data_IF_274884356585
#
_entry.id   IF_274884356585
#
_cell.length_a   1.000
_cell.length_b   1.000
_cell.length_c   1.000
_cell.angle_alpha   90.00
_cell.angle_beta   90.00
_cell.angle_gamma   90.00
#
_symmetry.space_group_name_H-M   'P 1'
#
loop_
_entity.id
_entity.type
_entity.pdbx_description
1 polymer ?
#
# COMPACT_ATOMS: atom_id res chain seq x y z
N UNK A 1 -3.88 -40.87 39.03
CA UNK A 1 -3.09 -41.03 38.36
C UNK A 1 -2.51 -39.64 37.67
N UNK A 2 -1.66 -39.02 38.36
CA UNK A 2 -0.29 -38.60 37.99
C UNK A 2 0.25 -38.55 36.67
N UNK A 3 1.00 -37.38 36.10
CA UNK A 3 1.67 -37.20 35.31
C UNK A 3 3.04 -37.67 35.06
N UNK A 4 3.53 -37.96 34.22
CA UNK A 4 4.89 -38.42 34.33
C UNK A 4 5.42 -37.18 32.76
N UNK A 5 5.85 -36.18 33.53
CA UNK A 5 7.56 -35.59 33.57
C UNK A 5 8.69 -36.29 32.48
N UNK A 6 8.73 -35.73 31.16
CA UNK A 6 10.41 -35.17 31.36
C UNK A 6 10.26 -34.02 30.22
N UNK A 7 11.21 -32.76 30.50
CA UNK A 7 12.17 -32.72 30.26
C UNK A 7 13.01 -32.26 29.40
N UNK A 8 13.20 -31.09 29.41
CA UNK A 8 14.70 -30.60 28.62
C UNK A 8 14.42 -29.03 28.02
N UNK A 9 14.51 -28.28 29.44
CA UNK A 9 15.01 -26.92 29.11
C UNK A 9 17.17 -27.41 28.76
N UNK A 10 17.41 -26.42 27.91
CA UNK A 10 18.64 -25.37 28.24
C UNK A 10 18.42 -24.18 27.57
N UNK A 11 19.33 -23.14 27.45
CA UNK A 11 19.68 -22.68 28.52
C UNK A 11 20.15 -21.00 28.59
N UNK A 12 19.77 -19.93 29.75
CA UNK A 12 20.03 -18.93 29.52
C UNK A 12 21.51 -18.63 29.70
N UNK A 13 22.38 -18.09 29.07
CA UNK A 13 23.79 -17.58 29.08
C UNK A 13 23.60 -16.22 28.88
N UNK A 14 24.05 -15.35 29.79
CA UNK A 14 23.67 -14.12 30.55
C UNK A 14 25.71 -14.14 30.12
N UNK A 15 26.22 -13.24 29.05
CA UNK A 15 27.54 -13.10 28.30
C UNK A 15 28.05 -11.65 29.22
N UNK A 16 28.92 -11.38 30.59
CA UNK A 16 29.04 -10.17 31.27
C UNK A 16 29.77 -9.57 30.54
N UNK A 17 29.99 -8.12 30.20
CA UNK A 17 31.05 -7.11 29.56
C UNK A 17 32.38 -7.77 29.69
N UNK A 18 33.24 -7.64 28.98
CA UNK A 18 34.70 -7.04 28.42
C UNK A 18 35.09 -6.23 27.57
N UNK A 19 35.55 -4.86 28.03
CA UNK A 19 36.04 -3.74 27.37
C UNK A 19 37.55 -3.95 27.02
N UNK A 20 37.80 -4.13 25.91
CA UNK A 20 39.59 -3.13 25.69
C UNK A 20 39.44 -3.17 24.24
N UNK A 21 39.12 -2.19 23.51
CA UNK A 21 40.27 -1.25 22.55
C UNK A 21 40.57 -1.77 20.94
N UNK A 22 40.10 -0.61 20.50
CA UNK A 22 40.91 -0.59 18.95
C UNK A 22 40.42 -0.91 17.74
N UNK A 23 40.01 0.10 16.93
CA UNK A 23 39.82 0.27 15.25
C UNK A 23 38.72 0.89 14.88
N UNK A 24 38.89 2.08 14.19
CA UNK A 24 38.33 2.91 13.01
C UNK A 24 36.90 2.67 13.03
N UNK A 25 36.10 4.16 13.52
CA UNK A 25 34.65 4.41 13.12
C UNK A 25 34.94 4.99 11.66
N UNK A 26 34.51 4.20 11.10
CA UNK A 26 33.96 4.15 9.68
C UNK A 26 33.18 5.20 9.74
N UNK A 27 32.69 6.33 9.82
CA UNK A 27 31.50 7.02 9.96
C UNK A 27 30.79 6.45 8.67
N UNK A 28 30.03 5.40 9.20
CA UNK A 28 28.94 4.86 8.41
C UNK A 28 27.87 5.63 8.53
N UNK A 29 27.47 6.12 6.92
CA UNK A 29 26.33 6.94 6.52
C UNK A 29 25.10 6.21 6.92
N UNK A 30 24.45 6.56 8.27
CA UNK A 30 23.33 6.30 8.73
C UNK A 30 22.29 6.87 7.66
N UNK A 31 21.59 5.96 7.61
CA UNK A 31 20.80 6.26 6.20
C UNK A 31 19.92 7.18 7.31
N UNK A 32 19.65 8.37 6.71
CA UNK A 32 18.12 8.86 7.39
C UNK A 32 17.01 8.52 6.66
N UNK A 33 16.73 7.89 6.12
CA UNK A 33 15.61 7.14 5.08
C UNK A 33 14.73 6.74 6.30
N UNK A 34 13.58 7.18 6.66
CA UNK A 34 12.38 6.36 7.12
C UNK A 34 12.92 4.84 7.22
N UNK A 35 12.76 3.70 8.72
CA UNK A 35 12.84 2.72 8.72
C UNK A 35 12.85 1.83 7.18
N UNK A 36 10.91 1.42 6.92
CA UNK A 36 10.34 1.51 6.24
C UNK A 36 11.58 1.31 4.92
N UNK A 37 11.70 2.81 4.57
CA UNK A 37 12.28 3.13 3.07
C UNK A 37 13.96 2.61 2.88
N UNK A 38 14.87 2.49 4.05
CA UNK A 38 15.48 1.69 4.05
C UNK A 38 15.60 0.51 3.92
N UNK A 39 14.75 -0.42 4.38
CA UNK A 39 13.57 -1.66 4.25
C UNK A 39 13.13 -1.68 3.08
N UNK A 40 12.94 -1.09 1.92
CA UNK A 40 12.51 -1.42 0.39
C UNK A 40 13.84 -0.54 0.01
N UNK A 41 14.87 -0.41 0.32
CA UNK A 41 15.87 -0.09 -0.51
C UNK A 41 16.81 -1.29 -0.42
N UNK A 42 17.29 -2.20 0.95
CA UNK A 42 17.68 -2.63 0.97
C UNK A 42 17.44 -4.22 0.65
N UNK A 43 15.99 -4.60 0.13
CA UNK A 43 15.06 -5.27 -0.09
C UNK A 43 15.84 -6.08 -1.68
N UNK A 44 15.35 -7.37 -1.66
CA UNK A 44 15.90 -8.40 -3.05
C UNK A 44 15.04 -7.30 -3.70
N UNK A 45 15.21 -7.88 -5.50
CA UNK A 45 14.24 -7.85 -6.24
C UNK A 45 13.27 -8.61 -6.28
N UNK A 46 13.50 -9.41 -5.76
CA UNK A 46 11.10 -10.16 -5.46
C UNK A 46 10.95 -9.88 -4.26
N UNK A 47 11.84 -9.47 -2.96
CA UNK A 47 11.29 -8.64 -1.69
C UNK A 47 10.65 -7.47 -2.30
N UNK A 48 11.44 -6.71 -3.08
CA UNK A 48 10.33 -5.20 -3.13
C UNK A 48 9.42 -5.09 -4.52
N UNK A 49 9.80 -6.46 -5.33
CA UNK A 49 8.23 -6.32 -6.10
C UNK A 49 7.32 -7.13 -5.00
N UNK A 50 7.20 -7.73 -4.23
CA UNK A 50 6.22 -8.13 -3.58
C UNK A 50 5.77 -6.91 -2.69
N UNK A 51 6.62 -6.52 -2.19
CA UNK A 51 6.15 -4.87 -1.21
C UNK A 51 5.23 -4.08 -1.99
N UNK A 52 5.96 -3.92 -3.17
CA UNK A 52 5.28 -2.94 -4.06
C UNK A 52 4.26 -3.48 -4.63
N UNK A 53 3.56 -4.89 -5.21
CA UNK A 53 2.14 -5.62 -5.39
C UNK A 53 1.20 -4.76 -4.32
N UNK A 54 1.67 -4.62 -2.94
CA UNK A 54 0.84 -4.61 -1.79
C UNK A 54 0.49 -3.29 -1.90
N UNK A 55 1.21 -2.29 -2.42
CA UNK A 55 0.87 -0.83 -2.72
C UNK A 55 0.11 -0.64 -4.03
N UNK A 56 0.12 -1.53 -5.08
CA UNK A 56 -0.33 -1.08 -6.36
C UNK A 56 -0.12 -2.96 -7.15
N UNK A 57 -1.35 -3.53 -7.81
CA UNK A 57 -1.33 -4.25 -8.36
C UNK A 57 -0.56 -4.35 -9.61
N UNK A 58 -0.66 -3.25 -10.08
CA UNK A 58 0.46 -3.33 -11.76
C UNK A 58 1.78 -3.58 -11.67
N UNK A 59 2.20 -4.49 -12.16
CA UNK A 59 3.30 -5.09 -11.94
C UNK A 59 4.70 -4.11 -13.16
N UNK A 60 3.88 -3.22 -14.03
CA UNK A 60 5.13 -2.65 -15.04
C UNK A 60 5.02 -1.27 -14.00
N UNK A 61 4.38 -0.60 -13.19
CA UNK A 61 4.44 0.36 -11.56
C UNK A 61 5.29 0.15 -11.23
N UNK A 62 5.04 -1.62 -9.98
CA UNK A 62 6.05 -2.19 -9.19
C UNK A 62 7.65 -2.22 -10.11
N UNK A 63 7.16 -2.63 -11.11
CA UNK A 63 8.69 -3.10 -11.28
C UNK A 63 9.74 -1.70 -11.90
N UNK A 64 8.70 -0.38 -12.36
CA UNK A 64 9.24 0.58 -12.17
C UNK A 64 9.77 1.78 -11.34
N UNK A 65 9.42 1.43 -10.28
CA UNK A 65 9.78 1.78 -8.54
C UNK A 65 10.15 0.87 -8.29
N UNK A 66 10.64 -0.57 -8.59
CA UNK A 66 12.36 -0.70 -7.91
C UNK A 66 13.41 -1.13 -8.34
N UNK A 67 12.99 -0.11 -10.24
CA UNK A 67 14.11 -0.20 -10.59
C UNK A 67 14.31 1.09 -10.04
N UNK A 68 14.19 2.35 -9.57
CA UNK A 68 14.30 3.83 -9.19
C UNK A 68 14.92 3.41 -7.68
N UNK A 69 15.22 1.87 -7.48
CA UNK A 69 16.13 2.27 -5.56
C UNK A 69 17.57 2.05 -6.31
N UNK A 70 18.20 2.40 -5.19
CA UNK A 70 18.10 2.98 -3.98
C UNK A 70 17.28 4.54 -4.01
N UNK A 71 16.37 4.96 -2.90
CA UNK A 71 15.91 6.51 -2.60
C UNK A 71 16.09 6.81 -1.48
N UNK A 72 16.68 8.10 -2.27
CA UNK A 72 17.15 8.74 -0.63
C UNK A 72 16.67 9.08 0.34
N UNK A 73 15.08 9.70 -0.02
CA UNK A 73 14.27 10.22 0.84
C UNK A 73 12.65 9.65 0.23
N UNK A 74 12.30 10.12 0.81
CA UNK A 74 10.51 9.63 0.47
C UNK A 74 9.62 10.01 -0.55
N UNK A 75 10.07 11.32 -0.42
CA UNK A 75 9.56 12.35 -1.88
C UNK A 75 10.11 11.41 -2.90
N UNK A 76 11.47 11.25 -3.32
CA UNK A 76 11.99 10.63 -4.36
C UNK A 76 10.92 9.65 -4.86
N UNK A 77 10.73 8.79 -3.87
CA UNK A 77 10.37 7.22 -3.90
C UNK A 77 8.32 7.86 -4.52
N UNK A 78 8.32 8.70 -4.21
CA UNK A 78 6.92 9.33 -4.16
C UNK A 78 6.48 10.04 -5.87
N UNK A 79 8.00 10.80 -5.89
CA UNK A 79 7.61 11.18 -7.28
C UNK A 79 7.97 10.02 -8.15
N UNK A 80 8.72 8.95 -8.15
CA UNK A 80 9.24 7.74 -8.78
C UNK A 80 7.99 7.19 -9.48
N UNK A 81 7.29 6.95 -7.75
CA UNK A 81 5.30 6.48 -8.18
C UNK A 81 4.73 7.08 -8.90
N UNK A 82 4.65 8.35 -9.04
CA UNK A 82 3.65 9.31 -9.96
C UNK A 82 4.32 9.44 -11.12
N UNK A 83 5.43 9.18 -11.47
CA UNK A 83 5.99 8.92 -12.97
C UNK A 83 5.93 8.02 -13.26
N UNK A 84 5.68 6.97 -12.70
CA UNK A 84 5.81 5.37 -12.75
C UNK A 84 3.65 5.53 -13.67
N UNK A 85 3.32 5.87 -12.53
CA UNK A 85 1.36 5.71 -12.74
C UNK A 85 1.52 7.00 -13.93
N UNK A 86 2.12 7.83 -14.32
CA UNK A 86 1.72 8.59 -15.33
C UNK A 86 2.28 7.67 -16.50
N UNK A 87 3.24 6.43 -16.98
CA UNK A 87 3.56 6.01 -17.70
C UNK A 87 2.57 5.04 -18.12
N UNK A 88 2.16 4.54 -17.16
CA UNK A 88 0.94 3.19 -17.31
C UNK A 88 0.45 3.40 -18.47
N UNK A 89 -0.18 1.91 -19.48
CA UNK A 89 -0.88 1.56 -20.43
C UNK A 89 -2.49 1.85 -20.08
N UNK A 90 -2.94 1.61 -20.86
CA UNK A 90 -4.33 0.99 -20.78
C UNK A 90 -4.41 -0.19 -19.91
N UNK A 91 -4.05 -1.17 -20.01
CA UNK A 91 -3.59 -2.40 -20.02
C UNK A 91 -3.18 -2.76 -18.35
N UNK A 92 -2.02 -2.20 -18.53
CA UNK A 92 -1.27 -1.61 -17.10
C UNK A 92 -2.43 -0.86 -15.98
N UNK A 93 -3.21 0.20 -16.42
CA UNK A 93 -4.17 0.61 -15.19
C UNK A 93 -5.12 -0.72 -15.16
N UNK A 94 -5.58 -1.19 -15.91
CA UNK A 94 -6.53 -2.11 -15.48
C UNK A 94 -6.20 -3.43 -15.01
N UNK A 95 -4.92 -3.84 -15.25
CA UNK A 95 -3.87 -5.01 -13.87
C UNK A 95 -3.61 -4.26 -12.36
N UNK A 96 -4.00 -2.54 -12.47
CA UNK A 96 -3.64 -1.66 -11.06
C UNK A 96 -5.11 -2.01 -10.57
N UNK A 97 -6.32 -1.81 -11.24
CA UNK A 97 -7.43 -1.63 -10.86
C UNK A 97 -8.16 -2.76 -10.74
N UNK A 98 -7.77 -4.64 -11.00
CA UNK A 98 -7.94 -5.44 -10.21
C UNK A 98 -7.83 -5.83 -8.99
N UNK A 99 -6.60 -5.57 -8.58
CA UNK A 99 -6.53 -5.20 -7.11
C UNK A 99 -7.02 -4.50 -6.04
N UNK A 100 -8.15 -3.52 -6.50
CA UNK A 100 -8.85 -2.91 -5.75
C UNK A 100 -10.20 -3.77 -5.02
N UNK A 101 -10.93 -3.51 -3.75
CA UNK A 101 -11.82 -3.71 -3.50
C UNK A 101 -13.40 -3.18 -3.64
N UNK A 102 -14.80 -3.28 -4.11
CA UNK A 102 -15.19 -2.64 -4.41
C UNK A 102 -15.52 -1.28 -2.64
N UNK A 103 -16.03 0.27 -3.33
CA UNK A 103 -16.57 0.66 -2.11
C UNK A 103 -17.67 0.21 -1.42
N UNK A 104 -17.90 0.29 -0.58
CA UNK A 104 -18.87 -0.31 0.61
C UNK A 104 -18.90 -1.76 1.01
N UNK A 105 -17.60 -2.70 0.62
CA UNK A 105 -17.53 -4.10 0.88
C UNK A 105 -16.26 -4.21 0.87
N UNK A 106 -15.25 -3.88 1.97
CA UNK A 106 -14.06 -4.01 2.19
C UNK A 106 -13.65 -5.83 2.02
N UNK A 107 -12.77 -6.10 1.74
CA UNK A 107 -11.87 -7.31 1.63
C UNK A 107 -12.03 -7.49 2.88
N UNK A 108 -12.76 -8.94 3.32
CA UNK A 108 -12.75 -9.63 4.68
C UNK A 108 -11.00 -10.05 5.22
N UNK A 109 -11.26 -9.65 6.39
CA UNK A 109 -9.53 -10.06 6.68
C UNK A 109 -8.53 -9.04 6.35
N UNK A 110 -8.81 -7.73 5.75
CA UNK A 110 -7.65 -6.87 4.81
C UNK A 110 -7.98 -5.56 5.80
N UNK A 111 -6.65 -5.17 6.62
CA UNK A 111 -6.83 -4.35 7.65
C UNK A 111 -6.81 -2.40 6.64
N UNK A 112 -5.98 -3.08 5.59
CA UNK A 112 -6.03 -1.86 4.88
C UNK A 112 -7.19 -1.62 3.68
N UNK A 113 -7.84 -2.39 3.39
CA UNK A 113 -8.85 -2.22 2.60
C UNK A 113 -10.05 -1.45 3.81
N UNK A 114 -10.16 -1.85 4.84
CA UNK A 114 -11.48 -1.37 6.37
C UNK A 114 -11.22 -0.12 6.47
N UNK A 115 -9.80 0.42 6.74
CA UNK A 115 -9.43 1.48 6.75
C UNK A 115 -9.61 2.51 5.87
N UNK A 116 -9.51 2.23 4.71
CA UNK A 116 -9.60 3.18 3.40
C UNK A 116 -10.91 3.52 3.41
N UNK A 117 -11.75 2.60 3.37
CA UNK A 117 -13.03 2.40 3.53
C UNK A 117 -13.78 2.93 4.45
N UNK A 118 -13.08 3.24 5.67
CA UNK A 118 -13.97 3.74 7.03
C UNK A 118 -14.76 5.38 6.90
N UNK A 119 -14.65 5.58 6.10
CA UNK A 119 -15.93 6.82 6.27
C UNK A 119 -17.24 6.46 5.85
N UNK A 120 -17.29 5.17 5.33
CA UNK A 120 -18.47 4.61 4.57
C UNK A 120 -19.51 4.23 6.03
N UNK A 121 -20.44 4.56 6.26
CA UNK A 121 -22.02 4.29 7.35
C UNK A 121 -22.70 3.23 6.42
N UNK A 122 -23.25 2.47 7.34
CA UNK A 122 -23.97 1.07 6.78
C UNK A 122 -25.16 1.93 6.32
N UNK A 123 -25.69 2.88 6.30
CA UNK A 123 -26.95 3.33 5.92
C UNK A 123 -25.98 3.87 4.00
N UNK A 124 -25.40 4.09 3.93
CA UNK A 124 -24.82 4.37 2.47
C UNK A 124 -24.61 3.09 1.68
N UNK A 125 -24.02 2.01 2.40
CA UNK A 125 -23.71 1.16 2.41
C UNK A 125 -24.03 0.35 0.92
N UNK A 126 -25.36 0.31 1.20
CA UNK A 126 -26.53 -0.10 0.00
C UNK A 126 -26.56 0.50 -1.17
N UNK A 127 -26.93 1.39 -1.63
CA UNK A 127 -26.51 2.59 -2.43
C UNK A 127 -25.38 2.58 -3.48
N UNK A 128 -24.31 2.51 -2.40
CA UNK A 128 -22.93 2.84 -3.02
C UNK A 128 -22.50 1.33 -3.72
N UNK A 129 -22.67 0.18 -3.02
CA UNK A 129 -23.03 -1.11 -3.60
C UNK A 129 -23.66 -1.45 -5.09
N UNK A 130 -24.94 -1.16 -4.98
CA UNK A 130 -25.66 -0.81 -6.26
C UNK A 130 -25.42 0.02 -7.63
N UNK A 131 -24.82 1.41 -7.13
CA UNK A 131 -23.98 1.93 -8.41
C UNK A 131 -23.14 1.63 -8.82
N UNK A 132 -22.11 0.92 -7.99
CA UNK A 132 -21.11 0.05 -8.10
C UNK A 132 -20.86 -0.66 -9.40
N UNK A 133 -21.78 -1.84 -9.03
CA UNK A 133 -22.51 -2.40 -9.78
C UNK A 133 -22.62 -1.58 -11.68
N UNK A 134 -23.73 -0.86 -11.84
CA UNK A 134 -24.00 -0.24 -12.41
C UNK A 134 -23.00 0.70 -13.19
N UNK A 135 -21.91 1.03 -12.37
CA UNK A 135 -20.17 1.61 -13.12
C UNK A 135 -19.63 0.33 -13.24
N UNK A 136 -19.24 -0.41 -12.79
CA UNK A 136 -18.67 -1.45 -13.29
C UNK A 136 -19.35 -1.95 -14.99
N UNK A 137 -20.37 -2.16 -14.79
CA UNK A 137 -21.13 -2.22 -16.48
C UNK A 137 -20.84 -1.40 -17.29
N UNK A 138 -20.73 0.39 -16.88
CA UNK A 138 -20.34 1.37 -17.87
C UNK A 138 -18.73 1.12 -18.01
N UNK A 139 -18.17 1.03 -17.42
CA UNK A 139 -16.46 1.59 -17.29
C UNK A 139 -15.60 -0.04 -17.53
N UNK A 140 -16.08 -0.84 -16.83
CA UNK A 140 -15.58 -2.47 -17.07
C UNK A 140 -14.52 -2.61 -15.69
N UNK A 141 -14.53 -1.91 -14.75
CA UNK A 141 -13.90 -1.97 -13.37
C UNK A 141 -14.50 -1.06 -12.16
N UNK A 142 -14.28 -1.52 -11.23
CA UNK A 142 -14.68 -0.75 -10.08
C UNK A 142 -14.75 0.73 -9.87
N UNK A 143 -15.44 1.18 -8.83
CA UNK A 143 -15.75 2.59 -9.05
C UNK A 143 -14.06 2.99 -7.80
N UNK A 144 -13.00 3.77 -8.23
CA UNK A 144 -11.85 3.99 -7.60
C UNK A 144 -12.05 5.39 -7.38
N UNK A 145 -11.77 5.79 -5.87
CA UNK A 145 -11.45 7.09 -5.36
C UNK A 145 -10.81 6.54 -4.13
N UNK A 146 -9.97 7.69 -4.07
CA UNK A 146 -8.72 8.00 -2.77
C UNK A 146 -9.81 8.20 -1.58
N UNK A 147 -10.34 7.13 -0.83
CA UNK A 147 -11.51 7.60 0.21
C UNK A 147 -10.79 8.05 1.76
N UNK A 148 -9.91 8.46 1.54
CA UNK A 148 -8.89 8.82 2.78
C UNK A 148 -9.55 10.45 3.30
N UNK A 149 -10.32 10.93 3.99
CA UNK A 149 -10.40 12.26 4.50
C UNK A 149 -12.45 12.18 3.67
N UNK A 150 -12.60 11.03 3.35
CA UNK A 150 -13.46 11.68 2.44
C UNK A 150 -14.95 10.82 3.37
N UNK A 151 -16.30 11.00 3.54
CA UNK A 151 -17.16 10.63 4.00
C UNK A 151 -17.87 9.75 2.56
N UNK A 152 -18.83 8.78 3.69
CA UNK A 152 -19.89 8.15 2.09
C UNK A 152 -20.39 8.85 1.69
N UNK A 153 -20.71 9.56 1.86
CA UNK A 153 -21.92 10.73 0.95
C UNK A 153 -21.11 11.56 -0.10
N UNK A 154 -19.87 11.99 0.16
CA UNK A 154 -19.07 12.18 -0.99
C UNK A 154 -18.84 11.25 -1.52
N UNK A 155 -18.25 10.25 -1.47
CA UNK A 155 -17.81 9.09 -2.35
C UNK A 155 -18.92 8.78 -3.54
N UNK A 156 -20.11 8.89 -2.59
CA UNK A 156 -21.24 8.66 -3.68
C UNK A 156 -21.75 9.45 -4.65
N UNK A 157 -21.52 10.76 -3.82
CA UNK A 157 -21.76 11.72 -5.31
C UNK A 157 -20.81 11.62 -6.07
N UNK A 158 -19.39 12.08 -5.63
CA UNK A 158 -18.55 11.67 -7.10
C UNK A 158 -19.09 10.35 -7.55
N UNK A 159 -19.28 9.55 -6.89
CA UNK A 159 -20.05 8.13 -8.23
C UNK A 159 -20.76 8.46 -8.78
N UNK A 160 -22.04 8.58 -8.66
CA UNK A 160 -23.12 9.74 -9.22
C UNK A 160 -22.85 10.99 -9.89
N UNK A 161 -21.19 11.88 -10.04
CA UNK A 161 -21.02 12.55 -11.28
C UNK A 161 -20.66 11.46 -12.09
N UNK A 162 -19.77 10.69 -11.76
CA UNK A 162 -18.67 10.15 -12.41
C UNK A 162 -19.09 8.89 -13.21
N UNK A 163 -20.13 8.06 -13.35
CA UNK A 163 -20.80 7.10 -13.55
C UNK A 163 -21.23 7.48 -15.25
N UNK A 164 -21.60 8.59 -15.60
CA UNK A 164 -21.78 9.07 -16.44
C UNK A 164 -20.57 9.86 -18.04
N UNK A 165 -19.33 9.35 -16.88
CA UNK A 165 -18.30 9.75 -17.91
C UNK A 165 -17.69 8.95 -19.26
N UNK A 166 -17.50 9.59 -20.02
CA UNK A 166 -16.90 8.75 -21.34
C UNK A 166 -16.12 7.71 -20.62
N UNK A 167 -15.55 6.67 -20.95
CA UNK A 167 -14.07 5.74 -20.31
C UNK A 167 -12.86 6.64 -20.73
N UNK A 168 -12.40 7.27 -21.56
CA UNK A 168 -11.51 7.78 -21.88
C UNK A 168 -11.18 9.18 -20.28
N UNK A 169 -12.12 10.15 -20.54
CA UNK A 169 -12.47 10.88 -18.88
C UNK A 169 -11.86 9.95 -17.72
N UNK A 170 -12.70 9.12 -17.62
CA UNK A 170 -12.67 8.37 -16.27
C UNK A 170 -11.68 7.39 -16.47
N UNK A 171 -10.64 7.19 -17.35
CA UNK A 171 -9.51 6.55 -17.23
C UNK A 171 -8.25 7.56 -16.38
N UNK A 172 -8.44 8.30 -17.31
CA UNK A 172 -7.35 9.52 -16.15
C UNK A 172 -7.55 10.25 -15.21
N UNK A 173 -9.27 10.04 -14.61
CA UNK A 173 -9.53 10.61 -12.78
C UNK A 173 -9.41 9.12 -12.44
N UNK A 174 -9.51 7.80 -12.60
CA UNK A 174 -8.57 6.95 -11.73
C UNK A 174 -7.44 6.76 -11.90
N UNK A 175 -6.22 7.09 -12.98
CA UNK A 175 -5.13 7.45 -12.91
C UNK A 175 -4.78 7.85 -11.93
N UNK A 176 -5.40 9.35 -11.91
CA UNK A 176 -5.21 10.43 -10.89
C UNK A 176 -5.72 9.80 -9.28
N UNK A 177 -6.68 8.91 -9.42
CA UNK A 177 -6.81 8.48 -7.81
C UNK A 177 -5.77 7.29 -7.21
N UNK A 178 -5.32 6.66 -8.30
CA UNK A 178 -4.79 5.76 -7.81
C UNK A 178 -3.27 6.25 -7.61
N UNK A 179 -2.71 7.28 -8.31
CA UNK A 179 -1.58 7.87 -7.68
C UNK A 179 -1.89 8.39 -6.39
N UNK A 180 -2.83 9.16 -5.87
CA UNK A 180 -3.27 9.57 -4.93
C UNK A 180 -3.11 8.09 -3.91
N UNK A 181 -3.96 6.98 -3.71
CA UNK A 181 -3.44 5.92 -3.11
C UNK A 181 -2.46 5.64 -3.21
N UNK A 182 -1.70 5.77 -4.03
CA UNK A 182 -0.08 4.97 -4.05
C UNK A 182 0.16 5.87 -3.12
N UNK A 183 0.29 7.09 -3.33
CA UNK A 183 1.33 7.57 -2.16
C UNK A 183 0.95 7.53 -0.59
N UNK A 184 -0.05 6.95 -0.43
CA UNK A 184 -1.00 6.78 1.17
C UNK A 184 -0.31 5.40 1.32
N UNK A 185 -0.23 4.80 0.87
CA UNK A 185 0.26 3.16 0.33
C UNK A 185 1.65 3.05 0.85
N UNK A 186 2.96 3.74 0.13
CA UNK A 186 3.77 4.03 0.34
C UNK A 186 4.35 4.66 0.97
N UNK A 187 3.46 6.01 1.62
CA UNK A 187 4.18 6.75 2.86
C UNK A 187 4.26 6.11 4.38
N UNK A 188 2.86 4.87 4.42
CA UNK A 188 2.78 4.32 5.08
C UNK A 188 3.87 2.81 5.14
N UNK A 189 4.68 2.02 4.10
CA UNK A 189 5.29 1.45 3.93
C UNK A 189 7.01 1.87 4.15
N UNK A 190 6.97 3.14 4.04
CA UNK A 190 8.67 3.99 3.89
C UNK A 190 8.51 4.32 6.30
N UNK A 191 7.39 4.30 6.59
CA UNK A 191 7.40 4.86 8.27
C UNK A 191 7.65 3.26 8.37
N UNK A 192 8.05 3.93 10.15
CA UNK A 192 8.72 2.36 11.11
C UNK A 192 7.72 1.79 11.18
N UNK A 193 7.75 0.54 11.17
CA UNK A 193 6.68 -0.50 12.03
C UNK A 193 6.28 0.03 13.22
N UNK A 194 5.21 0.25 13.41
CA UNK A 194 4.23 0.44 13.85
C UNK A 194 4.28 -0.70 15.09
N UNK A 195 4.87 -0.81 16.25
CA UNK A 195 4.67 -1.81 17.28
C UNK A 195 3.06 -2.17 17.27
N UNK A 196 2.74 -3.57 17.13
CA UNK A 196 1.13 -3.62 17.26
C UNK A 196 1.24 -3.73 19.17
N UNK A 197 -0.20 -2.81 19.14
CA UNK A 197 -0.65 -2.46 20.40
C UNK A 197 -1.16 -3.66 21.39
#
# INVERSE_FOLDING_TARGET
>A
MRRSEDSLRPRFFNKLLTLRGGGSYVAGVTSSAPPGLSRLNAATAPEATALLHDVCGSAAWGAAVAAGRPYARLDDLLAASDTAMAALTADDLGEAMAGHPPIGRPQPGDPTSAREQRGVADTEREELLRLNLAYQDAHGHVFLICATGRTGAQMLAALKERIGNTPDTEREIVRTELGKINRIRLTRLAAPEEDPA
#
